data_IF_569451608614
#
_entry.id   IF_569451608614
#
_cell.length_a   1.000
_cell.length_b   1.000
_cell.length_c   1.000
_cell.angle_alpha   90.00
_cell.angle_beta   90.00
_cell.angle_gamma   90.00
#
_symmetry.space_group_name_H-M   'P 1'
#
loop_
_entity.id
_entity.type
_entity.pdbx_description
1 polymer ?
#
# COMPACT_ATOMS: atom_id res chain seq x y z
N UNK A 1 -0.03 -14.85 -78.14
CA UNK A 1 0.12 -16.17 -78.93
C UNK A 1 1.43 -16.82 -77.93
N UNK A 2 1.18 -18.13 -78.22
CA UNK A 2 2.73 -19.18 -77.58
C UNK A 2 2.54 -19.56 -76.17
N UNK A 3 2.33 -20.96 -76.28
CA UNK A 3 2.11 -21.43 -74.72
C UNK A 3 3.50 -21.57 -74.05
N UNK A 4 3.22 -22.22 -72.85
CA UNK A 4 4.12 -23.01 -71.92
C UNK A 4 3.77 -24.15 -71.83
N UNK A 5 5.38 -25.53 -71.29
CA UNK A 5 5.40 -27.05 -71.56
C UNK A 5 4.79 -27.70 -70.34
N UNK A 6 4.73 -28.81 -70.39
CA UNK A 6 4.38 -29.59 -69.79
C UNK A 6 5.97 -30.48 -69.36
N UNK A 7 5.92 -30.91 -68.08
CA UNK A 7 7.08 -31.95 -68.01
C UNK A 7 6.54 -32.44 -66.33
N UNK A 8 6.20 -33.42 -66.18
CA UNK A 8 5.95 -34.58 -65.04
C UNK A 8 7.59 -34.86 -64.11
N UNK A 9 7.11 -34.65 -62.81
CA UNK A 9 7.92 -35.56 -62.16
C UNK A 9 7.53 -36.82 -61.64
N UNK A 10 8.16 -38.24 -61.73
CA UNK A 10 7.86 -39.65 -61.00
C UNK A 10 7.83 -39.57 -59.65
N UNK A 11 6.87 -40.65 -58.93
CA UNK A 11 7.25 -40.60 -57.60
C UNK A 11 8.44 -41.89 -57.73
N UNK A 12 8.96 -41.38 -56.73
CA UNK A 12 10.05 -42.45 -55.74
C UNK A 12 9.81 -42.69 -53.98
N UNK A 13 9.32 -43.45 -53.44
CA UNK A 13 9.13 -44.24 -52.28
C UNK A 13 10.98 -43.47 -51.31
N UNK A 14 10.96 -43.41 -50.37
CA UNK A 14 11.54 -43.29 -49.43
C UNK A 14 11.24 -44.03 -48.17
N UNK A 15 11.89 -44.72 -46.91
CA UNK A 15 11.95 -45.67 -45.91
C UNK A 15 11.21 -45.08 -44.44
N UNK A 16 10.72 -45.95 -43.90
CA UNK A 16 9.77 -45.71 -42.42
C UNK A 16 11.57 -45.90 -41.38
N UNK A 17 11.58 -44.77 -41.00
CA UNK A 17 12.23 -44.93 -39.41
C UNK A 17 11.65 -44.73 -38.21
N UNK A 18 11.87 -45.17 -37.44
CA UNK A 18 11.05 -45.97 -35.98
C UNK A 18 11.60 -44.90 -35.06
N UNK A 19 10.30 -44.46 -34.75
CA UNK A 19 10.53 -43.28 -33.56
C UNK A 19 10.94 -44.05 -32.31
N UNK A 20 12.00 -43.02 -31.88
CA UNK A 20 12.56 -43.77 -30.20
C UNK A 20 11.60 -42.99 -29.57
N UNK A 21 10.91 -43.63 -28.15
CA UNK A 21 10.52 -42.56 -27.39
C UNK A 21 10.88 -41.95 -26.14
N UNK A 22 10.64 -40.98 -26.09
CA UNK A 22 11.33 -39.80 -25.22
C UNK A 22 11.15 -40.68 -23.74
N UNK A 23 11.84 -40.45 -22.57
CA UNK A 23 11.58 -40.76 -21.24
C UNK A 23 10.38 -39.96 -20.58
N UNK A 24 9.84 -40.32 -19.51
CA UNK A 24 8.40 -39.87 -18.55
C UNK A 24 8.67 -38.37 -18.17
N UNK A 25 8.24 -37.22 -18.22
CA UNK A 25 7.85 -35.90 -18.25
C UNK A 25 8.26 -36.58 -16.44
N UNK A 26 9.64 -35.62 -15.85
CA UNK A 26 9.87 -35.49 -14.57
C UNK A 26 8.34 -34.13 -14.24
N UNK A 27 7.15 -34.72 -13.82
CA UNK A 27 6.20 -33.52 -12.90
C UNK A 27 6.74 -32.39 -12.36
N UNK A 28 7.24 -31.45 -13.15
CA UNK A 28 7.04 -29.67 -12.49
C UNK A 28 6.37 -29.79 -11.58
N UNK A 29 6.82 -29.80 -10.42
CA UNK A 29 6.54 -29.38 -9.16
C UNK A 29 5.26 -27.81 -9.42
N UNK A 30 3.79 -28.08 -9.11
CA UNK A 30 3.27 -26.79 -9.13
C UNK A 30 4.07 -25.56 -8.65
N UNK A 31 4.13 -24.80 -9.18
CA UNK A 31 5.07 -23.27 -8.34
C UNK A 31 3.81 -22.97 -7.60
N UNK A 32 4.12 -23.06 -6.02
CA UNK A 32 3.23 -22.59 -4.90
C UNK A 32 2.45 -21.57 -4.92
N UNK A 33 1.18 -21.64 -5.03
CA UNK A 33 0.54 -20.34 -5.35
C UNK A 33 1.22 -19.17 -4.69
N UNK A 34 0.76 -18.23 -4.85
CA UNK A 34 1.72 -16.52 -4.81
C UNK A 34 1.26 -16.73 -3.11
N UNK A 35 2.20 -16.76 -2.40
CA UNK A 35 1.83 -16.57 -1.13
C UNK A 35 1.05 -14.32 -0.85
N UNK A 36 -0.36 -14.90 -0.54
CA UNK A 36 -0.77 -13.79 -0.71
C UNK A 36 -0.88 -13.13 0.58
N UNK A 37 -0.33 -11.84 1.05
CA UNK A 37 -0.35 -11.09 2.08
C UNK A 37 -1.65 -10.17 2.50
N UNK A 38 -2.10 -10.10 3.43
CA UNK A 38 -2.89 -9.30 3.95
C UNK A 38 -2.66 -8.35 5.38
N UNK A 39 -1.71 -8.50 5.64
CA UNK A 39 -1.24 -7.32 6.37
C UNK A 39 0.22 -7.09 6.95
N UNK A 40 0.76 -6.72 7.47
CA UNK A 40 1.70 -6.21 7.66
C UNK A 40 2.50 -7.46 8.32
N UNK A 41 2.93 -8.55 9.25
CA UNK A 41 3.22 -9.63 9.90
C UNK A 41 3.13 -10.53 8.50
N UNK A 42 2.13 -10.65 7.67
CA UNK A 42 2.18 -11.45 6.31
C UNK A 42 2.82 -11.29 5.05
N UNK A 43 3.31 -10.20 5.01
CA UNK A 43 3.75 -9.14 4.17
C UNK A 43 5.12 -9.55 4.17
N UNK A 44 5.44 -9.17 5.75
CA UNK A 44 7.15 -9.56 6.35
C UNK A 44 7.53 -10.73 5.70
N UNK A 45 6.47 -11.84 6.49
CA UNK A 45 7.03 -13.47 6.53
C UNK A 45 7.23 -13.55 4.78
N UNK A 46 6.37 -12.55 4.13
CA UNK A 46 6.56 -13.07 2.58
C UNK A 46 7.73 -12.46 2.13
N UNK A 47 8.42 -11.68 2.55
CA UNK A 47 9.59 -10.81 2.12
C UNK A 47 10.61 -11.20 2.35
N UNK A 48 10.43 -12.23 3.38
CA UNK A 48 11.91 -12.62 3.96
C UNK A 48 11.96 -13.86 3.33
N UNK A 49 10.64 -15.05 3.06
CA UNK A 49 10.73 -16.06 2.30
C UNK A 49 11.04 -15.86 0.76
N UNK A 50 10.50 -14.86 0.21
CA UNK A 50 10.97 -14.71 -1.16
C UNK A 50 12.36 -13.55 -1.31
N UNK A 51 13.24 -13.46 -0.55
CA UNK A 51 14.61 -12.64 -0.61
C UNK A 51 14.01 -11.03 -0.78
N UNK A 52 13.14 -10.68 -0.52
CA UNK A 52 13.28 -9.20 -1.22
C UNK A 52 13.71 -8.58 -0.31
N UNK A 53 14.58 -7.44 -1.66
CA UNK A 53 15.65 -6.33 -0.89
C UNK A 53 14.18 -5.25 -0.51
N UNK A 54 14.59 -4.93 0.79
CA UNK A 54 13.55 -3.62 1.71
C UNK A 54 13.98 -2.22 1.13
N UNK A 55 15.18 -2.18 0.21
CA UNK A 55 15.38 -0.82 0.15
C UNK A 55 14.85 -0.13 -1.61
N UNK A 56 14.29 -1.19 -2.11
CA UNK A 56 13.24 -1.32 -3.14
C UNK A 56 12.05 -0.42 -2.73
N UNK A 57 11.65 -0.12 -4.01
CA UNK A 57 10.18 1.21 -3.92
C UNK A 57 9.28 0.40 -3.67
N UNK A 58 9.49 -0.88 -4.52
CA UNK A 58 8.10 -1.62 -4.37
C UNK A 58 8.27 -2.41 -3.00
N UNK A 59 8.94 -2.84 -2.30
CA UNK A 59 8.85 -3.06 -1.19
C UNK A 59 8.43 -1.79 0.25
N UNK A 60 9.04 -1.00 -0.22
CA UNK A 60 8.99 0.36 1.00
C UNK A 60 7.38 0.94 0.59
N UNK A 61 7.11 0.92 -0.39
CA UNK A 61 5.55 1.33 -1.29
C UNK A 61 4.54 0.34 -0.66
N UNK A 62 5.28 -0.80 -0.90
CA UNK A 62 3.76 -1.94 -0.01
C UNK A 62 3.76 -2.00 1.18
N UNK A 63 5.03 -2.22 1.94
CA UNK A 63 4.90 -1.53 3.39
C UNK A 63 4.51 -0.76 3.96
N UNK A 64 4.46 0.69 3.00
CA UNK A 64 3.57 1.35 3.16
C UNK A 64 2.26 1.59 2.96
N UNK A 65 1.56 1.12 2.30
CA UNK A 65 0.23 0.87 2.04
C UNK A 65 -0.40 0.07 3.12
N UNK A 66 0.55 -1.24 3.53
CA UNK A 66 -0.11 -1.87 4.82
C UNK A 66 -0.09 -1.08 6.18
N UNK A 67 1.11 -0.25 6.20
CA UNK A 67 1.12 0.85 7.58
C UNK A 67 -0.26 1.76 7.23
N UNK A 68 -0.55 2.36 6.19
CA UNK A 68 -1.86 3.07 5.83
C UNK A 68 -3.27 2.44 6.38
N UNK A 69 -3.22 1.14 5.57
CA UNK A 69 -4.48 -0.07 6.01
C UNK A 69 -4.38 0.06 7.68
N UNK A 70 -3.58 -0.44 8.43
CA UNK A 70 -3.05 -0.75 9.97
C UNK A 70 -4.15 0.62 10.31
N UNK A 71 -3.53 1.69 10.05
CA UNK A 71 -3.62 3.12 10.79
C UNK A 71 -5.14 3.63 10.71
N UNK A 72 -5.56 3.23 9.09
CA UNK A 72 -6.95 3.45 8.69
C UNK A 72 -7.96 2.66 9.80
N UNK A 73 -7.74 1.55 9.52
CA UNK A 73 -8.03 0.33 10.18
C UNK A 73 -8.76 0.53 12.07
N UNK A 74 -8.31 1.19 12.48
CA UNK A 74 -8.21 1.59 13.67
C UNK A 74 -8.99 2.62 13.90
N UNK A 75 -9.47 3.48 13.13
CA UNK A 75 -10.76 4.48 12.93
C UNK A 75 -11.86 3.42 13.02
N UNK A 76 -13.32 4.10 13.74
CA UNK A 76 -14.23 3.37 13.80
C UNK A 76 -15.37 3.28 12.14
N UNK A 77 -15.54 2.31 11.92
CA UNK A 77 -16.20 1.85 10.96
C UNK A 77 -16.16 2.21 9.38
N UNK A 78 -14.06 2.31 9.68
CA UNK A 78 -13.37 1.96 8.40
C UNK A 78 -13.17 0.52 8.20
N UNK A 79 -13.39 0.26 7.35
CA UNK A 79 -13.40 -1.71 6.44
C UNK A 79 -12.67 -0.82 4.77
N UNK A 80 -11.25 -1.17 4.75
CA UNK A 80 -10.36 -1.44 4.06
C UNK A 80 -9.84 -2.30 3.66
N UNK A 81 -9.34 -2.69 2.55
CA UNK A 81 -8.25 -3.70 1.75
C UNK A 81 -7.24 -2.97 0.92
N UNK A 82 -5.80 -3.72 0.49
CA UNK A 82 -5.48 -3.37 -0.11
C UNK A 82 -5.45 -4.26 -1.49
N UNK A 83 -5.76 -3.20 -2.49
CA UNK A 83 -5.81 -3.90 -4.20
C UNK A 83 -4.60 -3.64 -4.84
N UNK A 84 -3.70 -2.88 -4.42
CA UNK A 84 -2.73 -2.14 -4.82
C UNK A 84 -1.88 -3.30 -5.43
N UNK A 85 -1.28 -3.16 -6.94
CA UNK A 85 -0.60 -4.00 -8.08
C UNK A 85 -0.94 -3.93 -9.39
N UNK A 86 -0.72 -4.56 -9.91
CA UNK A 86 -0.52 -4.33 -11.63
C UNK A 86 -1.82 -3.83 -12.09
N UNK A 87 -2.37 -2.82 -12.68
CA UNK A 87 -3.22 -2.76 -13.28
C UNK A 87 -4.48 -1.81 -11.96
N UNK A 88 -4.14 -1.45 -11.19
CA UNK A 88 -4.80 -0.97 -9.96
C UNK A 88 -5.47 0.66 -10.03
N UNK A 89 -5.05 1.15 -11.58
CA UNK A 89 -5.32 2.91 -11.57
C UNK A 89 -4.66 3.23 -10.76
N UNK A 90 -3.80 2.59 -9.69
CA UNK A 90 -3.10 3.61 -9.16
C UNK A 90 -4.05 4.21 -7.41
N UNK A 91 -4.80 2.89 -7.50
CA UNK A 91 -5.98 2.69 -6.05
C UNK A 91 -4.96 1.81 -5.17
N UNK A 92 -4.87 1.58 -4.15
CA UNK A 92 -3.51 1.07 -3.04
C UNK A 92 -4.49 0.33 -2.24
N UNK A 93 -5.81 1.18 -1.27
CA UNK A 93 -6.50 0.49 -0.68
C UNK A 93 -8.22 0.81 -1.43
N UNK A 94 -9.12 0.19 -1.11
CA UNK A 94 -10.28 0.19 -1.26
C UNK A 94 -11.46 -0.38 -0.29
N UNK A 95 -12.38 0.31 -0.29
CA UNK A 95 -13.39 -0.12 0.60
C UNK A 95 -14.98 0.69 1.21
N UNK A 96 -15.01 0.90 2.57
CA UNK A 96 -15.72 1.82 2.98
C UNK A 96 -15.72 2.24 4.25
N UNK A 97 -16.39 3.56 4.53
CA UNK A 97 -16.38 4.24 5.55
C UNK A 97 -18.07 4.26 6.36
N UNK A 98 -18.16 3.40 7.08
CA UNK A 98 -19.96 3.49 7.95
C UNK A 98 -19.38 4.34 9.11
N UNK A 99 -20.60 5.05 9.44
CA UNK A 99 -21.05 6.00 10.15
C UNK A 99 -22.62 5.99 10.80
N UNK A 100 -22.78 6.12 11.76
CA UNK A 100 -24.12 5.93 12.18
C UNK A 100 -24.54 7.43 12.00
N UNK A 101 -25.66 7.47 11.37
CA UNK A 101 -26.84 8.53 11.34
C UNK A 101 -28.03 8.59 12.69
N UNK A 102 -27.56 9.74 12.92
CA UNK A 102 -28.61 10.76 14.32
C UNK A 102 -29.21 11.34 13.41
N UNK A 103 -30.50 10.64 12.20
CA UNK A 103 -31.82 11.41 12.02
C UNK A 103 -32.93 11.35 13.21
N UNK A 104 -33.18 12.54 13.64
CA UNK A 104 -33.37 12.99 14.48
C UNK A 104 -35.35 12.92 15.14
N UNK A 105 -35.73 11.60 14.25
CA UNK A 105 -36.77 11.30 14.51
C UNK A 105 -36.73 9.47 14.80
N UNK A 106 -37.35 9.22 15.99
CA UNK A 106 -37.59 7.80 16.58
C UNK A 106 -37.89 6.77 15.46
N UNK A 107 -37.17 6.29 15.20
CA UNK A 107 -37.52 4.21 15.00
C UNK A 107 -36.48 3.87 13.41
N UNK A 108 -35.39 4.03 13.27
CA UNK A 108 -34.60 3.45 12.16
C UNK A 108 -33.37 4.91 12.24
N UNK A 109 -32.01 4.07 12.65
CA UNK A 109 -30.60 4.32 12.48
C UNK A 109 -30.06 3.86 11.52
N UNK A 110 -30.62 4.48 10.46
CA UNK A 110 -30.02 4.29 9.07
C UNK A 110 -28.25 4.14 9.14
N UNK A 111 -27.78 3.32 8.52
CA UNK A 111 -26.29 3.81 8.75
C UNK A 111 -25.91 4.83 7.21
N UNK A 112 -24.70 5.44 7.36
CA UNK A 112 -24.25 5.65 6.06
C UNK A 112 -22.93 5.11 5.83
N UNK A 113 -23.29 4.66 4.69
CA UNK A 113 -21.81 3.63 3.98
C UNK A 113 -21.27 4.74 3.13
N UNK A 114 -20.18 5.25 2.97
CA UNK A 114 -19.47 6.19 2.15
C UNK A 114 -17.92 4.93 1.61
N UNK A 115 -18.57 4.78 0.17
CA UNK A 115 -17.55 4.09 -0.82
C UNK A 115 -16.26 4.98 -0.67
N UNK A 116 -14.66 4.05 -0.31
CA UNK A 116 -13.74 4.88 0.29
C UNK A 116 -12.71 4.09 -0.64
N UNK A 117 -11.78 4.98 -1.37
CA UNK A 117 -10.57 4.48 -1.96
C UNK A 117 -9.33 5.33 -1.49
N UNK A 118 -8.16 5.11 -1.64
CA UNK A 118 -7.15 5.38 -0.88
C UNK A 118 -5.84 5.12 -1.75
N UNK A 119 -5.09 6.20 -2.11
CA UNK A 119 -3.51 6.14 -3.21
C UNK A 119 -2.69 6.46 -1.87
N UNK A 120 -1.67 5.58 -1.60
CA UNK A 120 -0.36 5.94 -1.47
C UNK A 120 0.44 6.17 -1.34
N UNK A 121 1.41 7.16 -0.90
CA UNK A 121 2.05 7.62 -1.67
C UNK A 121 3.52 7.64 -0.80
N UNK A 122 4.41 6.72 -0.89
CA UNK A 122 5.78 7.06 -0.27
C UNK A 122 6.97 7.14 -1.02
N UNK A 123 7.54 8.81 -0.39
CA UNK A 123 8.41 9.36 -1.32
C UNK A 123 9.02 10.79 -0.46
N UNK A 124 10.27 11.11 -0.98
CA UNK A 124 11.22 12.10 -0.13
C UNK A 124 10.90 13.35 -0.81
N UNK A 125 11.10 14.32 0.04
CA UNK A 125 11.21 15.79 -0.42
C UNK A 125 11.19 15.91 -1.91
N UNK A 126 12.12 15.49 -2.35
CA UNK A 126 12.35 15.71 -3.67
C UNK A 126 11.58 14.82 -4.76
N UNK A 127 10.83 13.78 -4.69
CA UNK A 127 10.10 13.19 -5.23
C UNK A 127 8.53 13.61 -4.83
N UNK A 128 8.17 14.31 -4.39
CA UNK A 128 7.09 14.71 -3.96
C UNK A 128 6.20 16.01 -4.64
N UNK A 129 5.75 14.94 -5.84
CA UNK A 129 5.06 15.92 -6.59
C UNK A 129 3.38 16.78 -6.55
N UNK A 130 3.29 16.82 -5.45
CA UNK A 130 2.21 18.04 -4.78
C UNK A 130 1.14 17.75 -5.81
N UNK A 131 0.61 18.39 -6.14
CA UNK A 131 -0.95 18.76 -6.87
C UNK A 131 -1.15 18.05 -7.73
N UNK A 132 -0.02 16.99 -8.24
CA UNK A 132 -0.58 16.20 -9.40
C UNK A 132 -1.12 14.68 -8.67
N UNK A 133 -0.69 14.57 -7.53
CA UNK A 133 -1.26 13.20 -6.74
C UNK A 133 -2.47 13.38 -6.81
N UNK A 134 -2.94 15.05 -6.49
CA UNK A 134 -4.87 14.93 -6.02
C UNK A 134 -5.26 14.90 -7.78
N UNK A 135 -4.83 15.18 -9.06
CA UNK A 135 -5.32 14.75 -10.00
C UNK A 135 -5.41 13.43 -10.62
N UNK A 136 -4.26 12.67 -10.19
CA UNK A 136 -4.17 11.38 -10.03
C UNK A 136 -5.63 10.67 -9.94
N UNK A 137 -5.43 10.81 -8.47
CA UNK A 137 -6.66 10.50 -7.20
C UNK A 137 -7.82 10.69 -7.99
N UNK A 138 -8.37 12.06 -8.28
CA UNK A 138 -9.78 12.57 -9.17
C UNK A 138 -9.88 11.46 -10.19
N UNK A 139 -8.87 11.47 -11.26
CA UNK A 139 -8.94 10.94 -12.30
C UNK A 139 -9.31 9.33 -11.82
N UNK A 140 -8.66 8.51 -10.77
CA UNK A 140 -9.44 7.34 -10.46
C UNK A 140 -10.96 7.14 -9.85
N UNK A 141 -11.11 8.23 -9.43
CA UNK A 141 -12.79 8.48 -8.38
C UNK A 141 -13.66 8.39 -9.82
N UNK A 142 -13.15 8.68 -11.26
CA UNK A 142 -13.81 9.00 -12.25
C UNK A 142 -14.80 7.61 -12.58
N UNK A 143 -14.14 6.15 -11.92
CA UNK A 143 -14.86 4.77 -12.19
C UNK A 143 -15.84 4.43 -10.86
N UNK A 144 -16.03 5.29 -9.96
CA UNK A 144 -16.50 5.21 -8.77
C UNK A 144 -17.35 6.12 -8.65
N UNK A 145 -18.38 5.62 -7.67
CA UNK A 145 -19.69 6.20 -7.33
C UNK A 145 -19.49 7.90 -6.80
N UNK A 146 -20.35 8.69 -6.91
CA UNK A 146 -19.92 10.05 -6.99
C UNK A 146 -20.01 10.89 -5.38
N UNK A 147 -20.68 9.67 -4.43
CA UNK A 147 -20.23 10.27 -3.02
C UNK A 147 -18.78 9.35 -2.49
N UNK A 148 -17.84 8.59 -2.93
CA UNK A 148 -16.93 8.19 -2.73
C UNK A 148 -16.27 9.31 -2.76
N UNK A 149 -15.15 8.95 -1.47
CA UNK A 149 -13.95 9.39 -1.21
C UNK A 149 -12.85 9.18 -1.41
N UNK A 150 -12.33 9.75 -1.93
CA UNK A 150 -11.27 9.67 -2.30
C UNK A 150 -9.77 10.04 -1.68
N UNK A 151 -8.92 9.13 -0.82
CA UNK A 151 -7.80 9.89 0.11
C UNK A 151 -6.67 9.44 -0.13
N UNK A 152 -6.15 10.50 -0.17
CA UNK A 152 -4.65 10.76 -0.61
C UNK A 152 -3.59 10.41 0.71
N UNK A 153 -2.83 9.31 0.64
CA UNK A 153 -2.07 8.70 2.19
C UNK A 153 -0.92 9.28 1.59
N UNK A 154 0.06 9.99 2.29
CA UNK A 154 1.41 10.08 2.03
C UNK A 154 2.17 10.58 3.68
N UNK A 155 3.61 10.40 3.56
CA UNK A 155 4.30 10.47 4.10
C UNK A 155 5.04 11.72 4.91
N UNK A 156 4.38 12.97 4.04
CA UNK A 156 4.99 14.57 3.86
C UNK A 156 3.57 15.32 4.17
N UNK A 157 3.86 16.63 4.84
CA UNK A 157 2.85 17.22 4.54
C UNK A 157 2.16 17.94 3.26
N UNK A 158 1.01 18.40 3.09
CA UNK A 158 0.28 18.83 2.30
C UNK A 158 0.35 19.96 1.76
N UNK A 159 1.35 19.82 0.38
CA UNK A 159 1.30 21.41 -0.20
C UNK A 159 0.40 22.32 -0.25
N UNK A 160 0.94 23.53 -0.29
CA UNK A 160 -0.19 24.69 -0.74
C UNK A 160 -0.94 24.50 -1.92
N UNK A 161 -0.50 24.03 -2.60
CA UNK A 161 -0.56 23.21 -4.49
C UNK A 161 -1.82 22.27 -4.41
N UNK A 162 -1.44 21.23 -3.55
CA UNK A 162 -2.30 20.15 -2.93
C UNK A 162 -3.58 20.65 -2.35
N UNK A 163 -3.45 21.46 -0.91
CA UNK A 163 -4.77 22.07 -0.73
C UNK A 163 -5.61 22.78 -1.66
N UNK A 164 -4.64 23.50 -2.59
CA UNK A 164 -5.76 24.59 -3.58
C UNK A 164 -6.38 23.70 -4.48
N UNK A 165 -5.84 22.44 -5.19
CA UNK A 165 -6.37 21.47 -5.99
C UNK A 165 -7.42 21.01 -4.94
N UNK A 166 -7.36 20.17 -3.95
CA UNK A 166 -8.37 19.41 -3.19
C UNK A 166 -9.53 20.54 -2.85
N UNK A 167 -9.36 21.74 -2.80
CA UNK A 167 -10.52 22.61 -2.45
C UNK A 167 -11.45 23.12 -3.50
N UNK A 168 -10.21 22.84 -5.13
CA UNK A 168 -11.14 23.40 -6.63
C UNK A 168 -12.13 22.26 -6.57
N UNK A 169 -11.68 20.98 -6.16
CA UNK A 169 -12.75 19.33 -6.92
C UNK A 169 -13.92 19.72 -6.73
N UNK A 170 -14.57 18.96 -7.62
CA UNK A 170 -16.18 18.48 -7.18
C UNK A 170 -15.96 17.33 -6.95
N UNK A 171 -15.19 16.26 -6.32
CA UNK A 171 -15.72 14.93 -6.12
C UNK A 171 -15.12 14.98 -4.43
N UNK A 172 -15.49 14.50 -3.48
CA UNK A 172 -15.39 14.02 -2.37
C UNK A 172 -14.03 13.97 -1.98
N UNK A 173 -12.98 14.26 -1.29
CA UNK A 173 -11.01 14.24 -1.50
C UNK A 173 -10.87 14.65 0.33
N UNK A 174 -9.86 13.39 0.70
CA UNK A 174 -9.28 13.51 1.87
C UNK A 174 -7.84 13.61 1.64
N UNK A 175 -6.87 14.09 2.31
CA UNK A 175 -5.80 13.45 2.51
C UNK A 175 -5.44 13.33 4.09
N UNK A 176 -4.60 12.49 4.18
CA UNK A 176 -3.83 12.00 5.58
C UNK A 176 -2.47 11.92 5.31
N UNK A 177 -1.86 11.88 6.67
CA UNK A 177 -0.21 12.28 6.82
C UNK A 177 -0.51 11.24 7.94
N UNK A 178 0.46 9.67 7.31
CA UNK A 178 0.70 8.46 8.31
C UNK A 178 2.78 8.59 8.62
N UNK A 179 3.16 8.51 9.91
CA UNK A 179 4.44 8.07 9.89
C UNK A 179 4.37 6.27 9.12
N UNK A 180 5.68 7.10 8.40
CA UNK A 180 6.04 5.16 8.28
C UNK A 180 6.27 4.70 8.68
N UNK A 181 6.27 3.22 8.87
CA UNK A 181 7.02 1.97 9.49
C UNK A 181 8.43 2.02 9.26
N UNK A 182 9.47 2.04 10.06
CA UNK A 182 11.10 1.86 9.96
C UNK A 182 11.35 1.01 10.05
N UNK A 183 12.48 0.60 9.30
CA UNK A 183 13.15 -0.86 9.11
C UNK A 183 14.32 -0.80 9.27
N UNK A 184 15.38 -1.16 10.22
CA UNK A 184 17.13 -1.26 10.15
C UNK A 184 17.86 -2.67 9.53
N UNK A 185 17.89 -2.09 8.33
CA UNK A 185 18.66 -3.40 7.60
C UNK A 185 19.80 -3.47 7.68
N UNK A 186 20.42 -4.41 7.95
CA UNK A 186 21.49 -4.88 8.37
C UNK A 186 22.33 -5.80 7.46
N UNK A 187 22.93 -5.24 6.10
CA UNK A 187 23.65 -5.83 5.25
C UNK A 187 25.06 -6.03 6.49
N UNK A 188 25.34 -7.80 6.03
CA UNK A 188 26.60 -7.91 6.47
C UNK A 188 27.86 -7.54 5.47
N UNK A 189 28.24 -6.46 5.21
CA UNK A 189 28.74 -6.34 4.27
C UNK A 189 30.35 -6.50 4.93
N UNK A 190 30.73 -7.58 4.30
CA UNK A 190 32.33 -8.28 4.94
C UNK A 190 33.25 -6.99 4.13
N UNK A 191 33.54 -5.68 5.15
CA UNK A 191 34.61 -4.76 4.60
C UNK A 191 35.45 -5.48 3.81
N UNK A 192 35.85 -4.63 2.80
CA UNK A 192 36.82 -4.89 1.85
C UNK A 192 38.08 -5.02 2.87
N UNK A 193 39.11 -6.19 2.60
CA UNK A 193 40.63 -6.17 2.82
C UNK A 193 40.67 -6.90 1.55
N UNK A 194 41.78 -6.54 0.52
CA UNK A 194 42.26 -7.77 -0.56
C UNK A 194 42.49 -9.09 0.23
N UNK A 195 42.14 -10.05 -0.74
CA UNK A 195 42.73 -11.03 -1.54
C UNK A 195 41.94 -12.18 -2.15
N UNK A 196 42.17 -12.86 -3.57
CA UNK A 196 41.15 -13.26 -3.98
C UNK A 196 41.03 -14.92 -3.39
N UNK A 197 39.81 -14.55 -2.89
CA UNK A 197 39.58 -16.59 -2.73
C UNK A 197 38.39 -16.43 -3.22
N UNK A 198 38.31 -17.82 -4.47
CA UNK A 198 37.17 -18.24 -4.37
C UNK A 198 36.30 -18.90 -3.67
N UNK A 199 35.04 -18.79 -3.36
CA UNK A 199 34.48 -19.47 -2.35
C UNK A 199 32.80 -19.07 -2.31
N UNK A 200 32.16 -20.05 -2.91
CA UNK A 200 30.52 -20.60 -2.52
C UNK A 200 30.12 -18.89 -1.85
N UNK A 201 28.93 -18.75 -2.92
CA UNK A 201 27.96 -18.22 -2.73
C UNK A 201 27.20 -17.87 -1.27
N UNK A 202 27.57 -17.52 0.01
CA UNK A 202 26.69 -17.28 1.53
C UNK A 202 25.94 -16.41 0.78
N UNK A 203 24.63 -16.74 1.13
CA UNK A 203 23.63 -16.03 0.79
C UNK A 203 23.31 -15.43 2.09
N UNK A 204 23.53 -13.79 1.98
CA UNK A 204 23.68 -12.19 2.60
C UNK A 204 22.56 -12.72 3.59
N UNK A 205 22.44 -12.85 4.81
CA UNK A 205 21.19 -13.07 5.90
C UNK A 205 20.82 -11.89 6.34
N UNK A 206 20.14 -11.54 5.37
CA UNK A 206 19.32 -10.12 5.58
C UNK A 206 18.01 -9.87 6.79
N UNK A 207 18.31 -9.49 7.83
CA UNK A 207 17.28 -9.32 8.94
C UNK A 207 16.84 -8.04 9.05
N UNK A 208 15.29 -8.26 8.67
CA UNK A 208 14.64 -6.91 8.54
C UNK A 208 14.23 -6.72 10.52
N UNK A 209 14.65 -5.50 11.03
CA UNK A 209 14.02 -5.39 12.29
C UNK A 209 13.32 -3.82 12.33
N UNK A 210 11.91 -4.23 12.14
CA UNK A 210 10.96 -2.64 12.29
C UNK A 210 10.89 -2.34 13.93
N UNK A 211 10.97 -0.93 13.72
CA UNK A 211 11.75 0.29 14.69
C UNK A 211 10.19 1.22 14.93
N UNK A 212 9.70 1.14 15.93
CA UNK A 212 8.26 0.99 16.36
C UNK A 212 7.40 2.05 16.42
N UNK A 213 7.62 3.25 15.16
CA UNK A 213 7.58 4.69 14.90
C UNK A 213 6.24 4.27 13.72
N UNK A 214 5.69 3.26 13.33
CA UNK A 214 4.74 3.48 12.24
C UNK A 214 3.31 4.08 12.11
N UNK A 215 2.61 4.08 11.46
CA UNK A 215 0.82 4.21 11.48
C UNK A 215 0.25 5.32 12.01
N UNK A 216 1.34 6.12 12.83
CA UNK A 216 0.27 7.51 13.53
C UNK A 216 -0.29 8.18 12.49
N UNK A 217 -1.52 8.42 12.49
CA UNK A 217 -2.45 9.33 11.71
C UNK A 217 -1.51 11.02 12.27
N UNK A 218 -1.06 11.51 11.34
CA UNK A 218 -0.14 13.09 11.83
C UNK A 218 -1.29 14.35 10.88
N UNK A 219 -1.67 14.00 9.99
CA UNK A 219 -2.88 15.08 9.85
C UNK A 219 -4.07 14.55 9.24
N UNK A 220 -4.89 14.81 9.37
CA UNK A 220 -6.49 14.11 8.48
C UNK A 220 -6.91 15.89 8.02
N UNK A 221 -7.21 15.89 6.24
CA UNK A 221 -7.66 17.08 5.79
C UNK A 221 -8.90 16.73 4.86
N UNK A 222 -10.01 16.85 4.33
CA UNK A 222 -10.51 16.81 3.66
C UNK A 222 -11.45 18.45 3.05
N UNK A 223 -12.05 18.14 2.12
CA UNK A 223 -12.61 19.33 0.80
C UNK A 223 -14.13 19.62 1.08
N UNK A 224 -14.91 20.56 0.77
CA UNK A 224 -15.96 20.78 1.48
C UNK A 224 -17.16 20.15 0.92
N UNK A 225 -16.72 19.22 0.02
CA UNK A 225 -17.51 17.98 -0.56
C UNK A 225 -17.63 17.03 0.09
N UNK A 226 -16.54 16.46 0.67
CA UNK A 226 -16.53 15.16 1.60
C UNK A 226 -17.23 15.99 2.84
N UNK A 227 -17.23 16.94 3.33
CA UNK A 227 -18.21 17.45 4.59
C UNK A 227 -19.30 17.32 4.81
N UNK A 228 -20.08 17.00 3.94
CA UNK A 228 -21.52 16.80 3.36
C UNK A 228 -21.63 15.35 4.15
N UNK A 229 -20.83 13.91 3.63
CA UNK A 229 -20.51 12.78 4.52
C UNK A 229 -19.95 13.01 5.96
N UNK A 230 -18.49 13.99 5.98
CA UNK A 230 -18.17 13.40 7.09
C UNK A 230 -18.35 14.98 8.27
N UNK A 231 -19.18 16.04 7.94
CA UNK A 231 -19.45 17.18 8.78
C UNK A 231 -19.72 16.84 10.65
N UNK A 232 -20.40 15.71 10.87
CA UNK A 232 -20.08 15.38 12.17
C UNK A 232 -18.87 14.95 13.25
N UNK A 233 -17.99 14.95 12.25
CA UNK A 233 -16.17 14.57 12.44
C UNK A 233 -16.08 15.71 12.72
N UNK A 234 -14.98 15.77 13.72
CA UNK A 234 -13.85 16.95 14.15
C UNK A 234 -12.65 15.63 14.32
N UNK A 235 -11.52 16.74 14.24
CA UNK A 235 -10.01 16.33 14.38
C UNK A 235 -9.62 17.14 15.47
N UNK A 236 -9.22 15.99 16.00
CA UNK A 236 -8.54 16.90 17.53
C UNK A 236 -7.06 15.90 17.70
N UNK A 237 -5.81 17.21 18.07
CA UNK A 237 -4.88 16.73 18.05
C UNK A 237 -4.73 15.93 19.74
N UNK A 238 -3.85 14.73 19.68
CA UNK A 238 -3.64 13.92 21.30
C UNK A 238 -2.19 14.41 21.32
N UNK A 239 -1.54 13.97 22.26
CA UNK A 239 -0.07 13.75 22.57
C UNK A 239 0.11 12.14 22.93
N UNK A 240 0.84 11.32 21.59
CA UNK A 240 1.18 9.90 22.42
C UNK A 240 2.64 9.72 22.46
N UNK A 241 2.70 9.21 23.81
CA UNK A 241 4.71 8.64 23.97
C UNK A 241 5.30 7.98 22.75
N UNK A 242 6.59 8.79 22.41
CA UNK A 242 7.49 8.07 21.13
C UNK A 242 6.99 6.68 21.13
N UNK A 243 7.30 5.60 21.83
CA UNK A 243 7.39 4.25 21.96
C UNK A 243 5.57 3.91 21.50
N UNK A 244 5.09 4.57 20.99
CA UNK A 244 3.92 4.16 20.64
C UNK A 244 3.47 3.02 18.79
N UNK A 245 3.34 2.01 19.38
CA UNK A 245 3.49 1.12 18.73
C UNK A 245 2.03 1.13 17.30
N UNK A 246 2.27 0.36 16.15
CA UNK A 246 1.42 -0.12 15.66
C UNK A 246 1.16 -1.64 16.33
N UNK A 247 -0.33 -1.81 17.02
CA UNK A 247 -0.24 -3.31 17.54
C UNK A 247 -0.11 -4.22 16.80
N UNK A 248 0.67 -5.71 16.87
CA UNK A 248 1.13 -6.70 16.62
C UNK A 248 2.52 -6.27 16.07
N UNK A 249 3.18 -5.76 15.79
CA UNK A 249 4.44 -5.16 15.50
C UNK A 249 4.96 -5.46 16.20
N UNK A 250 6.33 -6.42 16.31
CA UNK A 250 7.30 -6.41 17.62
C UNK A 250 8.13 -5.40 17.26
N UNK A 251 8.70 -4.77 18.61
CA UNK A 251 9.19 -3.51 18.37
C UNK A 251 11.27 -4.04 18.98
N UNK A 252 11.95 -3.54 17.90
CA UNK A 252 13.38 -3.21 18.42
C UNK A 252 13.65 -2.20 19.18
N UNK A 253 14.35 -2.13 20.28
CA UNK A 253 14.87 -0.68 20.82
C UNK A 253 15.89 -0.04 20.08
N UNK A 254 15.59 0.56 19.20
CA UNK A 254 16.39 1.49 18.22
C UNK A 254 16.26 2.92 18.20
N UNK A 255 17.59 3.81 18.59
CA UNK A 255 17.92 5.00 18.96
C UNK A 255 17.46 5.88 18.20
N UNK A 256 17.45 6.47 19.59
CA UNK A 256 16.80 8.70 19.82
C UNK A 256 17.25 9.35 18.13
N UNK A 257 16.54 9.90 17.34
CA UNK A 257 16.77 10.81 17.25
C UNK A 257 15.83 12.56 17.83
N UNK A 258 16.44 13.34 18.12
CA UNK A 258 16.30 13.92 18.91
C UNK A 258 15.53 13.49 20.71
N UNK A 259 15.85 13.58 21.69
CA UNK A 259 15.73 13.25 23.25
C UNK A 259 15.00 14.36 23.77
N UNK A 260 14.75 15.39 23.25
CA UNK A 260 14.42 16.34 24.18
C UNK A 260 12.74 16.48 24.11
N UNK A 261 12.18 15.69 23.30
CA UNK A 261 10.71 16.10 22.98
C UNK A 261 10.06 14.63 23.47
N UNK A 262 9.47 14.01 24.29
CA UNK A 262 9.28 12.52 24.53
C UNK A 262 7.83 12.05 24.18
N UNK A 263 7.31 13.25 23.21
CA UNK A 263 5.92 13.30 22.94
C UNK A 263 5.95 13.13 21.41
N UNK A 264 5.21 12.83 20.82
CA UNK A 264 4.63 12.95 19.11
C UNK A 264 2.71 13.09 19.37
N UNK A 265 2.90 14.08 17.98
CA UNK A 265 1.21 14.77 18.09
C UNK A 265 0.52 13.31 17.20
N UNK A 266 -0.46 12.96 17.59
CA UNK A 266 -0.89 12.25 16.68
C UNK A 266 -2.69 12.62 16.74
N UNK A 267 -3.45 12.42 16.13
CA UNK A 267 -4.63 12.92 15.38
C UNK A 267 -5.98 11.91 15.55
N UNK A 268 -7.02 12.35 16.61
CA UNK A 268 -7.91 11.65 16.60
C UNK A 268 -9.17 11.86 15.62
N UNK A 269 -9.92 11.12 15.22
CA UNK A 269 -11.36 11.48 15.05
C UNK A 269 -12.28 11.86 16.66
N UNK A 270 -13.23 12.48 16.30
CA UNK A 270 -13.85 12.84 17.06
C UNK A 270 -15.46 12.88 16.39
N UNK A 271 -16.68 12.67 17.19
CA UNK A 271 -18.38 12.45 16.86
C UNK A 271 -18.95 13.74 17.88
N UNK A 272 -19.46 14.95 17.41
CA UNK A 272 -20.01 16.08 18.05
C UNK A 272 -18.92 16.29 19.48
N UNK A 273 -17.22 16.45 19.32
CA UNK A 273 -16.21 16.27 20.26
C UNK A 273 -15.71 15.26 21.13
N UNK A 274 -16.86 14.18 21.16
CA UNK A 274 -16.30 12.84 21.53
C UNK A 274 -15.53 11.80 21.06
N UNK A 275 -14.23 11.55 21.27
CA UNK A 275 -13.48 11.00 20.69
C UNK A 275 -13.92 9.12 20.43
N UNK A 276 -14.28 9.19 19.12
CA UNK A 276 -14.69 8.12 18.48
C UNK A 276 -13.83 7.08 18.52
N UNK A 277 -13.77 5.97 19.80
CA UNK A 277 -12.85 5.16 20.06
C UNK A 277 -14.04 3.73 19.45
N UNK A 278 -13.10 2.66 19.08
CA UNK A 278 -14.13 1.95 18.93
C UNK A 278 -15.03 1.54 20.09
N UNK A 279 -15.84 1.13 19.80
CA UNK A 279 -16.91 0.71 20.78
C UNK A 279 -16.28 -0.55 20.99
N UNK A 280 -16.59 -1.15 22.69
CA UNK A 280 -15.86 -2.41 23.44
C UNK A 280 -16.42 -3.47 22.41
#
# INVERSE_FOLDING_TARGET
MRRPFLAALRSHARPKTTSRALPPSIRRASSPSPITHTDIPSFLRYANLAGLNPTTTVFTGTLYEYTVLAALSRLPGISLTRIGGKDDAGIDLQGFWELPRLTSTNSDSTQIKIPMIVQCKFGGEKSWKGPQYVRELEGALANHPIDALGVLAGVRDMTPGMRRQMLSSRRALGFIKVTPLDGIYKAKNKALNHEEEECDGEEADVTFHLTGRGGLLQQFAWNEVANRSLGGFGITARYVPRAHSIPDVPLDDADTSDPDDPFEQEITLTWNGVPVSKAP
#
